data_IF_830695434600
#
_entry.id   IF_830695434600
#
_cell.length_a   1.000
_cell.length_b   1.000
_cell.length_c   1.000
_cell.angle_alpha   90.00
_cell.angle_beta   90.00
_cell.angle_gamma   90.00
#
_symmetry.space_group_name_H-M   'P 1'
#
loop_
_entity.id
_entity.type
_entity.pdbx_description
1 polymer ?
#
# COMPACT_ATOMS: atom_id res chain seq x y z
N UNK A 1 -3.07 2.46 -9.27
CA UNK A 1 -2.70 3.12 -8.01
C UNK A 1 -1.32 3.01 -7.62
N UNK A 2 -0.44 4.07 -7.37
CA UNK A 2 0.89 4.22 -6.76
C UNK A 2 0.60 4.74 -5.67
N UNK A 3 2.25 3.72 -5.04
CA UNK A 3 2.23 3.81 -3.46
C UNK A 3 3.48 4.50 -3.50
N UNK A 4 4.19 5.69 -2.77
CA UNK A 4 5.57 6.13 -2.99
C UNK A 4 6.07 5.59 -1.20
N UNK A 5 6.90 5.55 -1.44
CA UNK A 5 7.72 5.14 -0.15
C UNK A 5 8.79 4.90 0.13
N UNK A 6 9.41 5.67 0.96
CA UNK A 6 11.01 5.72 1.42
C UNK A 6 10.98 4.71 2.53
N UNK A 7 11.65 3.54 3.09
CA UNK A 7 11.60 2.97 4.42
C UNK A 7 10.55 3.33 4.86
N UNK A 8 9.26 3.08 4.87
CA UNK A 8 8.09 3.30 5.30
C UNK A 8 8.33 4.88 6.39
N UNK A 9 9.19 5.35 6.81
CA UNK A 9 9.85 6.59 7.56
C UNK A 9 8.91 7.95 6.93
N UNK A 10 9.24 7.89 5.14
CA UNK A 10 9.28 9.27 4.54
C UNK A 10 8.11 8.81 3.41
N UNK A 11 8.01 9.72 2.71
CA UNK A 11 7.46 10.09 1.68
C UNK A 11 6.25 11.02 1.29
N UNK A 12 5.69 11.23 0.28
CA UNK A 12 4.89 12.34 -0.51
C UNK A 12 4.24 12.11 -1.42
N UNK A 13 3.03 12.20 -1.78
CA UNK A 13 2.21 12.09 -2.81
C UNK A 13 2.02 12.97 -3.59
N UNK A 14 2.87 13.88 -3.38
CA UNK A 14 2.82 15.33 -3.75
C UNK A 14 3.91 15.27 -5.11
N UNK A 15 3.41 15.70 -6.05
CA UNK A 15 3.61 15.30 -7.87
C UNK A 15 5.13 15.67 -8.13
N UNK A 16 5.76 16.49 -7.20
CA UNK A 16 7.29 16.45 -7.07
C UNK A 16 8.43 15.41 -7.57
N UNK A 17 8.06 14.31 -7.33
CA UNK A 17 9.07 13.31 -7.26
C UNK A 17 8.87 12.37 -8.74
N UNK A 18 7.52 12.42 -8.58
CA UNK A 18 7.21 11.27 -9.61
C UNK A 18 6.05 12.05 -10.76
N UNK A 19 6.44 13.02 -11.55
CA UNK A 19 5.28 13.74 -11.80
C UNK A 19 4.41 13.07 -13.36
N UNK A 20 2.92 12.87 -13.21
CA UNK A 20 2.29 12.07 -13.66
C UNK A 20 2.47 12.47 -15.53
N UNK A 21 3.36 13.28 -15.68
CA UNK A 21 3.65 13.51 -17.79
C UNK A 21 3.80 12.50 -18.05
N UNK A 22 4.16 11.48 -18.37
CA UNK A 22 4.71 10.12 -18.81
C UNK A 22 3.71 9.26 -19.19
N UNK A 23 2.79 9.13 -18.02
CA UNK A 23 1.29 8.35 -17.96
C UNK A 23 0.51 8.92 -18.13
N UNK A 24 0.27 10.30 -18.35
CA UNK A 24 -1.14 11.02 -18.79
C UNK A 24 -0.77 10.74 -20.35
N UNK A 25 -0.10 10.79 -21.14
CA UNK A 25 -0.15 10.27 -22.23
C UNK A 25 -0.43 9.04 -22.44
N UNK A 26 -1.29 8.08 -21.65
CA UNK A 26 -1.99 6.76 -22.25
C UNK A 26 -2.74 7.28 -21.31
N UNK A 27 -3.77 6.28 -22.16
CA UNK A 27 -5.43 6.57 -21.52
C UNK A 27 -5.17 5.61 -20.30
N UNK A 28 -4.90 5.87 -19.35
CA UNK A 28 -4.72 5.51 -17.88
C UNK A 28 -5.32 6.58 -16.87
N UNK A 29 -5.87 6.03 -15.46
CA UNK A 29 -6.46 6.96 -14.67
C UNK A 29 -4.35 6.68 -13.30
N UNK A 30 -4.31 7.86 -13.29
CA UNK A 30 -3.35 7.83 -12.10
C UNK A 30 -4.04 7.95 -11.15
N UNK A 31 -3.55 7.87 -9.58
CA UNK A 31 -4.23 7.67 -8.44
C UNK A 31 -2.78 7.55 -7.38
N UNK A 32 -2.60 8.76 -6.41
CA UNK A 32 -1.55 8.45 -5.68
C UNK A 32 -2.70 9.07 -4.46
N UNK A 33 -1.91 8.15 -3.49
CA UNK A 33 -2.52 8.28 -2.15
C UNK A 33 -1.10 8.09 -0.61
N UNK A 34 -1.81 9.46 0.25
CA UNK A 34 -1.14 9.46 1.62
C UNK A 34 -1.32 8.36 2.32
N UNK A 35 -0.41 7.98 2.76
CA UNK A 35 -0.49 7.08 4.20
C UNK A 35 -0.05 7.18 5.57
N UNK A 36 -0.12 7.18 6.95
CA UNK A 36 0.63 7.32 7.94
C UNK A 36 1.66 6.60 7.69
N UNK A 37 3.20 7.58 7.81
CA UNK A 37 4.31 6.79 7.64
C UNK A 37 4.93 6.73 9.24
N UNK A 38 5.90 5.92 9.22
CA UNK A 38 6.98 6.18 10.78
C UNK A 38 5.99 5.30 12.10
N UNK A 39 6.68 5.67 13.36
CA UNK A 39 5.62 5.56 14.29
C UNK A 39 3.98 5.54 14.07
N UNK A 40 3.54 6.68 13.30
CA UNK A 40 1.69 7.09 13.51
C UNK A 40 1.48 6.07 12.68
N UNK A 41 2.22 5.37 11.32
CA UNK A 41 1.62 3.96 10.99
C UNK A 41 1.49 2.71 11.06
N UNK A 42 3.30 2.61 11.75
CA UNK A 42 3.48 1.14 12.01
C UNK A 42 3.38 0.66 13.64
N UNK A 43 3.53 1.92 14.43
CA UNK A 43 3.54 1.37 15.62
C UNK A 43 2.32 0.37 16.47
N UNK A 44 2.98 -0.53 17.12
CA UNK A 44 1.81 -1.53 17.37
C UNK A 44 2.20 -2.03 19.19
N UNK A 45 1.04 -2.09 19.88
CA UNK A 45 1.44 -2.45 21.66
C UNK A 45 1.67 -3.90 21.61
N UNK A 46 2.26 -4.49 22.65
CA UNK A 46 1.98 -5.62 22.76
C UNK A 46 0.74 -6.64 23.30
N UNK A 47 -0.34 -5.61 24.14
CA UNK A 47 -1.36 -6.01 24.80
C UNK A 47 -2.41 -5.90 23.59
N UNK A 48 -2.05 -5.75 22.32
CA UNK A 48 -3.43 -5.20 20.77
C UNK A 48 -3.74 -4.10 20.85
N UNK A 49 -3.76 -3.52 22.01
CA UNK A 49 -4.38 -2.05 21.80
C UNK A 49 -4.20 -1.34 20.63
N UNK A 50 -3.56 -1.21 20.31
CA UNK A 50 -2.84 -0.64 18.75
C UNK A 50 -2.38 -2.32 18.31
N UNK A 51 -2.92 -2.52 16.76
CA UNK A 51 -2.64 -3.63 16.10
C UNK A 51 -1.51 -3.73 15.30
N UNK A 52 -0.84 -2.50 15.01
CA UNK A 52 0.07 -2.41 14.15
C UNK A 52 -0.51 -2.49 12.92
N UNK A 53 0.52 -1.78 11.81
CA UNK A 53 -0.11 -1.35 10.24
C UNK A 53 -1.06 -0.59 10.18
N UNK A 54 -0.92 0.47 11.01
CA UNK A 54 -2.25 1.32 10.51
C UNK A 54 -1.93 2.01 9.23
N UNK A 55 -1.08 2.33 8.67
CA UNK A 55 -0.57 2.45 7.36
C UNK A 55 -0.92 1.53 6.26
N UNK A 56 -0.88 0.28 6.16
CA UNK A 56 -1.36 -0.47 5.31
C UNK A 56 -2.92 -0.18 5.06
N UNK A 57 -3.38 -0.02 6.55
CA UNK A 57 -4.98 0.15 6.64
C UNK A 57 -5.36 1.21 5.94
N UNK A 58 -4.34 2.17 6.06
CA UNK A 58 -4.98 3.41 5.00
C UNK A 58 -4.79 3.29 3.31
N UNK A 59 -3.91 2.61 3.09
CA UNK A 59 -3.59 2.10 1.79
C UNK A 59 -4.88 1.06 1.53
N UNK A 60 -5.37 -0.01 2.32
CA UNK A 60 -6.78 -0.98 1.79
C UNK A 60 -7.96 0.09 1.91
N UNK A 61 -8.16 1.19 2.78
CA UNK A 61 -9.17 1.96 2.95
C UNK A 61 -8.80 2.82 1.43
N UNK A 62 -7.77 3.24 1.21
CA UNK A 62 -8.03 4.26 -0.19
C UNK A 62 -7.93 3.34 -1.31
N UNK A 63 -7.52 1.81 -1.34
CA UNK A 63 -7.91 0.56 -2.56
C UNK A 63 -10.01 1.02 -2.76
N UNK A 64 -10.72 0.90 -1.32
CA UNK A 64 -11.90 0.41 -1.26
C UNK A 64 -12.10 2.02 -1.91
N UNK A 65 -11.80 2.54 -1.67
CA UNK A 65 -12.27 4.44 -2.05
C UNK A 65 -12.51 3.77 -3.61
N UNK A 66 -11.11 4.01 -4.40
CA UNK A 66 -10.90 3.78 -5.66
C UNK A 66 -12.14 2.86 -6.20
N UNK A 67 -11.78 1.40 -5.53
CA UNK A 67 -12.77 1.02 -6.76
C UNK A 67 -14.28 1.13 -6.34
N UNK A 68 -14.57 1.82 -5.13
CA UNK A 68 -16.04 2.28 -5.56
C UNK A 68 -16.39 3.59 -6.20
N UNK A 69 -15.25 4.26 -6.70
CA UNK A 69 -15.39 5.62 -7.11
C UNK A 69 -14.56 6.04 -8.69
N UNK A 70 -13.66 5.23 -8.99
CA UNK A 70 -13.20 5.53 -10.27
C UNK A 70 -13.46 5.44 -11.06
N UNK A 71 -14.53 5.19 -11.65
CA UNK A 71 -15.80 5.07 -12.76
C UNK A 71 -16.06 6.19 -12.77
N UNK A 72 -16.22 7.40 -11.78
CA UNK A 72 -16.53 8.54 -11.68
C UNK A 72 -15.58 9.73 -12.60
N UNK A 73 -14.08 9.16 -12.48
CA UNK A 73 -13.10 9.48 -13.16
C UNK A 73 -12.53 8.86 -14.45
N UNK A 74 -13.41 8.20 -15.08
CA UNK A 74 -13.35 7.20 -15.97
C UNK A 74 -11.89 5.97 -16.02
N UNK A 75 -12.10 5.91 -14.81
CA UNK A 75 -11.48 4.27 -14.70
C UNK A 75 -12.23 3.56 -14.18
N UNK A 76 -11.87 2.18 -14.66
CA UNK A 76 -12.39 0.71 -14.69
C UNK A 76 -12.05 0.03 -13.29
N UNK A 77 -12.91 -0.48 -12.31
CA UNK A 77 -12.39 -0.81 -10.78
C UNK A 77 -12.26 -2.00 -10.84
N UNK A 78 -12.30 -2.76 -11.98
CA UNK A 78 -12.42 -3.71 -12.33
C UNK A 78 -10.47 -4.33 -12.87
N UNK A 79 -9.69 -2.83 -12.89
CA UNK A 79 -8.67 -3.38 -13.71
C UNK A 79 -7.61 -2.31 -12.85
N UNK A 80 -7.59 -2.38 -11.68
CA UNK A 80 -6.52 -1.91 -10.53
C UNK A 80 -5.47 -2.50 -10.60
N UNK A 81 -4.23 -1.83 -10.76
CA UNK A 81 -3.11 -2.19 -10.84
C UNK A 81 -2.53 -1.24 -9.72
N UNK A 82 -2.04 -1.49 -9.10
CA UNK A 82 -1.19 -1.41 -7.73
C UNK A 82 0.49 -1.44 -8.24
N UNK A 83 1.60 -0.15 -7.76
CA UNK A 83 2.64 -0.42 -7.99
C UNK A 83 3.11 0.50 -6.97
N UNK A 84 4.58 0.65 -7.17
CA UNK A 84 5.52 1.36 -6.18
C UNK A 84 6.80 1.02 -6.67
N UNK A 85 7.71 2.02 -5.69
CA UNK A 85 9.18 1.47 -6.07
C UNK A 85 9.84 1.20 -4.04
N UNK A 86 10.63 0.23 -4.00
CA UNK A 86 10.73 0.18 -2.71
C UNK A 86 10.21 -0.16 -1.66
N UNK A 87 10.17 0.36 -0.29
CA UNK A 87 9.07 0.42 0.16
C UNK A 87 7.39 0.09 -0.21
N UNK A 88 6.97 1.45 -1.37
CA UNK A 88 5.78 1.40 -1.99
C UNK A 88 5.54 -0.13 -2.31
N UNK A 89 6.96 -0.86 -3.03
CA UNK A 89 6.81 -1.92 -3.82
C UNK A 89 6.28 -2.92 -2.62
N UNK A 90 6.89 -3.19 -1.84
CA UNK A 90 6.74 -3.84 -0.88
C UNK A 90 5.25 -3.87 0.07
N UNK A 91 4.43 -2.60 -0.13
CA UNK A 91 3.13 -2.20 0.21
C UNK A 91 2.49 -3.24 -1.16
N UNK A 92 2.57 -2.54 -2.11
CA UNK A 92 1.83 -3.41 -3.18
C UNK A 92 1.71 -4.95 -3.36
N UNK A 93 2.94 -5.01 -2.66
CA UNK A 93 3.54 -6.72 -2.66
C UNK A 93 2.24 -7.31 -1.56
N UNK A 94 2.15 -6.84 -0.75
CA UNK A 94 0.96 -7.12 0.89
C UNK A 94 -0.09 -6.43 0.67
N UNK A 95 -0.22 -5.89 -0.73
CA UNK A 95 -1.68 -5.89 -1.18
C UNK A 95 -2.00 -7.16 -1.96
N UNK A 96 -1.48 -7.96 -2.76
CA UNK A 96 -1.68 -8.80 -3.35
C UNK A 96 -2.02 -10.43 -2.43
N UNK A 97 -1.25 -10.19 -1.32
CA UNK A 97 -0.92 -11.14 -0.38
C UNK A 97 -2.51 -11.36 0.66
N UNK A 98 -2.88 -9.78 0.78
CA UNK A 98 -3.71 -9.25 2.17
C UNK A 98 -5.48 -9.93 1.88
N UNK A 99 -6.16 -10.37 2.21
CA UNK A 99 -7.88 -10.54 2.20
C UNK A 99 -8.57 -9.75 2.10
N UNK A 100 -7.55 -8.02 2.84
CA UNK A 100 -8.23 -6.78 2.95
C UNK A 100 -8.52 -6.30 1.39
N UNK A 101 -7.68 -6.01 0.38
CA UNK A 101 -7.78 -5.74 -0.74
C UNK A 101 -6.91 -6.37 -1.94
N UNK A 102 -6.54 -7.62 -1.32
CA UNK A 102 -6.06 -9.14 -3.30
C UNK A 102 -7.83 -9.32 -4.04
N UNK A 103 -8.77 -9.03 -3.21
CA UNK A 103 -10.06 -8.97 -4.29
C UNK A 103 -10.21 -7.55 -5.08
N UNK A 104 -9.70 -6.44 -4.75
CA UNK A 104 -10.09 -5.40 -5.18
C UNK A 104 -9.04 -4.49 -6.63
N UNK A 105 -7.83 -5.54 -6.98
CA UNK A 105 -6.54 -5.23 -7.53
C UNK A 105 -6.69 -6.76 -8.78
N UNK A 106 -6.27 -5.99 -10.04
CA UNK A 106 -6.00 -6.87 -10.80
C UNK A 106 -4.98 -7.49 -11.14
N UNK A 107 -3.86 -6.72 -10.51
CA UNK A 107 -2.49 -7.11 -10.41
C UNK A 107 -1.09 -5.99 -9.87
N UNK A 108 0.23 -6.43 -9.18
CA UNK A 108 0.87 -5.59 -8.72
C UNK A 108 2.29 -5.43 -9.65
N UNK A 109 2.87 -4.34 -9.52
CA UNK A 109 4.04 -4.01 -10.35
C UNK A 109 5.20 -3.19 -8.92
N UNK A 110 5.92 -4.39 -8.55
CA UNK A 110 6.57 -4.19 -7.40
C UNK A 110 8.24 -3.71 -8.38
N UNK A 111 8.24 -2.61 -7.87
CA UNK A 111 9.87 -2.11 -8.38
C UNK A 111 10.77 -1.85 -7.21
N UNK A 112 11.79 -3.17 -7.26
CA UNK A 112 13.19 -2.87 -6.23
C UNK A 112 12.72 -3.53 -4.92
N UNK A 113 11.38 -4.06 -4.66
CA UNK A 113 11.17 -4.22 -3.16
C UNK A 113 9.63 -5.19 -3.48
N UNK A 114 9.83 -6.27 -2.39
CA UNK A 114 8.83 -7.04 -1.72
C UNK A 114 8.32 -7.28 -0.87
N UNK A 115 7.66 -7.81 -0.38
CA UNK A 115 7.15 -8.38 1.09
C UNK A 115 8.27 -9.13 1.90
N UNK A 116 8.58 -10.05 1.13
CA UNK A 116 9.99 -10.93 1.79
C UNK A 116 11.43 -10.01 1.88
N UNK A 117 11.65 -9.11 1.10
CA UNK A 117 12.81 -8.33 1.73
C UNK A 117 13.01 -8.05 3.36
N UNK A 118 13.91 -8.36 3.91
CA UNK A 118 14.41 -8.23 5.20
C UNK A 118 14.19 -7.03 5.74
N UNK A 119 13.85 -5.88 5.12
CA UNK A 119 13.65 -5.10 5.64
C UNK A 119 11.97 -3.92 5.63
N UNK A 120 11.23 -5.09 5.32
CA UNK A 120 9.77 -4.91 4.80
C UNK A 120 9.03 -5.75 5.82
N UNK A 121 9.72 -6.65 6.50
CA UNK A 121 9.32 -7.11 8.42
C UNK A 121 9.96 -6.68 8.88
N UNK A 122 9.48 -6.01 10.42
CA UNK A 122 9.98 -6.13 11.78
C UNK A 122 10.53 -7.48 12.13
N UNK A 123 11.61 -7.55 13.06
CA UNK A 123 12.08 -9.04 13.11
C UNK A 123 11.13 -10.18 14.41
N UNK A 124 11.64 -11.10 13.97
CA UNK A 124 10.29 -12.14 14.86
C UNK A 124 10.31 -12.26 15.98
N UNK A 125 10.83 -11.69 17.01
CA UNK A 125 10.74 -11.58 18.33
C UNK A 125 9.37 -11.14 18.81
N UNK A 126 8.63 -10.37 17.59
CA UNK A 126 7.09 -9.90 17.87
C UNK A 126 6.55 -10.89 17.38
N UNK A 127 6.56 -12.20 17.19
CA UNK A 127 5.78 -12.84 15.80
C UNK A 127 4.40 -13.88 16.58
N UNK A 128 4.75 -14.17 17.70
CA UNK A 128 3.32 -14.53 18.71
C UNK A 128 2.03 -13.84 18.52
N UNK A 129 2.10 -12.72 18.30
CA UNK A 129 1.00 -11.95 18.01
C UNK A 129 0.47 -11.86 16.46
N UNK A 130 1.51 -11.99 15.66
CA UNK A 130 1.54 -11.54 14.15
C UNK A 130 0.06 -12.29 13.17
N UNK A 131 0.61 -13.64 13.77
CA UNK A 131 -0.68 -14.36 12.84
C UNK A 131 -2.19 -14.29 12.96
N UNK A 132 -2.37 -13.31 14.26
CA UNK A 132 -3.77 -13.24 14.94
C UNK A 132 -4.97 -12.40 13.59
N UNK A 133 -3.78 -11.29 13.44
CA UNK A 133 -4.44 -9.72 12.99
C UNK A 133 -4.66 -9.92 11.65
N UNK A 134 -4.50 -10.44 10.87
CA UNK A 134 -4.71 -10.49 9.49
C UNK A 134 -5.16 -12.07 9.07
N UNK A 135 -5.81 -12.55 10.34
CA UNK A 135 -6.69 -13.46 10.01
C UNK A 135 -8.07 -13.49 10.52
N UNK A 136 -8.06 -12.52 11.28
CA UNK A 136 -9.40 -12.30 11.98
C UNK A 136 -9.61 -10.86 12.65
#
# INVERSE_FOLDING_TARGET
FYIDGEDFDYGNPNKAKYGPELLLDKDVVLVTVGYRLGALGFFLTEDGTISGNLGLKDQAFALKWVNQNIMHFGGNPEKITVFGNGAGAACAHYHMLSPLSRDLISGVIAQSGTAFNSWALAPIQVVGIRCKVMAG
#
